data_IF_167802399127
#
_entry.id   IF_167802399127
#
_cell.length_a   1.000
_cell.length_b   1.000
_cell.length_c   1.000
_cell.angle_alpha   90.00
_cell.angle_beta   90.00
_cell.angle_gamma   90.00
#
_symmetry.space_group_name_H-M   'P 1'
#
loop_
_entity.id
_entity.type
_entity.pdbx_description
1 polymer ?
#
# COMPACT_ATOMS: atom_id res chain seq x y z
N UNK A 1 13.59 -1.94 -12.21
CA UNK A 1 13.68 -0.56 -11.86
C UNK A 1 12.24 -1.46 -11.16
N UNK A 2 11.95 -1.16 -9.39
CA UNK A 2 10.97 -1.28 -9.07
C UNK A 2 10.07 -0.32 -9.36
N UNK A 3 8.79 -0.11 -9.97
CA UNK A 3 8.04 0.72 -10.42
C UNK A 3 7.33 1.20 -8.70
N UNK A 4 7.73 2.68 -8.62
CA UNK A 4 7.04 2.77 -6.98
C UNK A 4 5.28 3.32 -7.34
N UNK A 5 4.75 2.39 -6.16
CA UNK A 5 3.71 2.58 -6.25
C UNK A 5 3.24 3.70 -5.89
N UNK A 6 2.17 3.96 -6.85
CA UNK A 6 1.33 5.17 -6.97
C UNK A 6 -0.15 5.36 -6.02
N UNK A 7 -0.35 6.24 -5.64
CA UNK A 7 -2.01 6.63 -5.30
C UNK A 7 -2.98 7.16 -6.02
N UNK A 8 -4.19 7.05 -5.59
CA UNK A 8 -5.30 7.45 -7.17
C UNK A 8 -4.90 9.02 -7.59
N UNK A 9 -4.62 9.76 -7.23
CA UNK A 9 -3.84 11.28 -7.69
C UNK A 9 -2.97 11.10 -8.52
N UNK A 10 -2.06 9.57 -8.78
CA UNK A 10 -0.59 9.26 -9.46
C UNK A 10 0.47 9.84 -8.72
N UNK A 11 0.38 10.12 -7.94
CA UNK A 11 1.54 10.46 -6.77
C UNK A 11 2.39 9.39 -6.50
N UNK A 12 3.24 9.72 -5.51
CA UNK A 12 4.38 8.53 -5.13
C UNK A 12 3.02 7.82 -4.00
N UNK A 13 3.13 6.83 -3.12
CA UNK A 13 2.36 6.48 -2.38
C UNK A 13 2.61 6.56 -0.91
N UNK A 14 2.39 6.93 -0.14
CA UNK A 14 2.60 7.43 1.22
C UNK A 14 2.17 6.38 2.07
N UNK A 15 3.01 6.17 3.02
CA UNK A 15 2.47 5.28 4.11
C UNK A 15 0.85 5.64 5.10
N UNK A 16 0.41 4.27 5.13
CA UNK A 16 -1.17 4.11 5.61
C UNK A 16 -0.78 3.98 7.28
N UNK A 17 -0.27 3.37 7.52
CA UNK A 17 -0.21 3.32 9.27
C UNK A 17 1.35 2.45 9.47
N UNK A 18 2.19 2.84 10.45
CA UNK A 18 3.46 2.62 10.83
C UNK A 18 3.13 2.29 12.54
N UNK A 19 2.05 2.41 12.95
CA UNK A 19 1.46 1.65 14.72
C UNK A 19 0.09 1.99 14.66
N UNK A 20 -1.00 1.44 15.09
CA UNK A 20 -0.45 -0.32 14.35
C UNK A 20 0.35 -0.15 13.23
N UNK A 21 1.28 -1.17 12.99
CA UNK A 21 1.85 -1.63 11.25
C UNK A 21 0.68 -2.08 10.21
N UNK A 22 0.25 -1.53 9.20
CA UNK A 22 -0.60 -1.56 8.30
C UNK A 22 0.19 -2.64 7.34
N UNK A 23 -0.78 -2.57 6.30
CA UNK A 23 0.00 -3.31 4.99
C UNK A 23 -0.70 -5.02 5.04
N UNK A 24 -0.67 -5.52 3.55
CA UNK A 24 -0.72 -7.11 3.36
C UNK A 24 0.59 -7.27 3.56
N UNK A 25 1.59 -6.56 3.01
CA UNK A 25 2.88 -7.17 3.44
C UNK A 25 3.70 -6.65 4.74
N UNK A 26 3.13 -6.20 5.44
CA UNK A 26 3.35 -5.85 6.76
C UNK A 26 4.53 -4.11 7.02
N UNK A 27 4.27 -3.52 5.45
CA UNK A 27 5.14 -2.28 5.38
C UNK A 27 4.89 -1.07 5.66
N UNK A 28 3.03 -1.23 6.36
CA UNK A 28 3.01 0.23 6.39
C UNK A 28 1.91 0.90 5.70
N UNK A 29 2.29 0.16 4.27
CA UNK A 29 1.11 1.08 2.79
C UNK A 29 0.53 0.20 2.76
N UNK A 30 -0.70 0.68 1.58
CA UNK A 30 -1.79 -0.23 1.16
C UNK A 30 -1.29 -0.64 -0.44
N UNK A 31 0.23 -0.90 -0.62
CA UNK A 31 0.50 -1.62 -1.47
C UNK A 31 -0.35 -3.57 -2.06
N UNK A 32 -0.66 -3.09 -3.05
CA UNK A 32 -1.15 -4.67 -4.64
C UNK A 32 0.06 -5.00 -4.87
N UNK A 33 -0.25 -6.20 -5.61
CA UNK A 33 0.85 -7.14 -5.99
C UNK A 33 0.32 -8.00 -6.52
N UNK A 34 1.14 -9.00 -7.71
CA UNK A 34 0.94 -10.46 -7.41
C UNK A 34 0.09 -11.66 -6.66
N UNK A 35 0.94 -11.43 -5.31
CA UNK A 35 0.75 -11.95 -4.58
C UNK A 35 -0.51 -11.66 -3.07
N UNK A 36 -1.32 -10.77 -3.83
CA UNK A 36 -2.22 -9.96 -2.72
C UNK A 36 -3.49 -10.15 -3.84
N UNK A 37 -3.94 -11.29 -3.79
CA UNK A 37 -5.78 -11.24 -4.48
C UNK A 37 -6.63 -10.80 -3.87
N UNK A 38 -7.05 -10.16 -2.86
CA UNK A 38 -7.55 -10.05 -1.81
C UNK A 38 -7.58 -8.45 -2.07
N UNK A 39 -6.85 -7.89 -3.01
CA UNK A 39 -6.44 -6.18 -3.09
C UNK A 39 -6.48 -5.39 -1.81
N UNK A 40 -5.50 -5.50 -0.98
CA UNK A 40 -5.67 -4.41 0.55
C UNK A 40 -4.96 -3.35 -0.24
N UNK A 41 -5.77 -2.42 -1.17
CA UNK A 41 -5.74 -0.68 -1.31
C UNK A 41 -5.90 -0.06 -0.56
N UNK A 42 -6.99 -0.15 -0.25
CA UNK A 42 -7.75 0.90 0.25
C UNK A 42 -7.53 1.49 1.78
N UNK A 43 -6.83 2.39 2.33
CA UNK A 43 -6.49 3.17 3.31
C UNK A 43 -7.66 3.92 3.90
N UNK A 44 -8.35 3.00 5.60
CA UNK A 44 -9.20 3.50 5.56
C UNK A 44 -9.46 4.20 7.15
N UNK A 45 -8.18 4.84 8.00
CA UNK A 45 -7.83 5.33 9.11
C UNK A 45 -9.16 4.83 10.46
#
# INVERSE_FOLDING_TARGET
MMDESVNVLGEVLEPCSLKPLTGFHRDGSCNTGKHNPAVHAVCIY
#
